data_IF_671250590577
#
_entry.id   IF_671250590577
#
_cell.length_a   1.000
_cell.length_b   1.000
_cell.length_c   1.000
_cell.angle_alpha   90.00
_cell.angle_beta   90.00
_cell.angle_gamma   90.00
#
_symmetry.space_group_name_H-M   'P 1'
#
loop_
_entity.id
_entity.type
_entity.pdbx_description
1 polymer ?
#
# COMPACT_ATOMS: atom_id res chain seq x y z
N UNK A 1 -5.34 -4.07 -25.81
CA UNK A 1 -6.91 -4.91 -25.18
C UNK A 1 -6.81 -3.61 -24.09
N UNK A 2 -8.18 -2.92 -23.76
CA UNK A 2 -8.56 -1.81 -22.88
C UNK A 2 -8.90 -2.35 -21.64
N UNK A 3 -8.23 -2.11 -20.70
CA UNK A 3 -8.75 -3.46 -19.62
C UNK A 3 -10.26 -2.51 -19.16
N UNK A 4 -11.02 -3.27 -18.45
CA UNK A 4 -12.99 -3.53 -17.75
C UNK A 4 -12.20 -2.88 -16.73
N UNK A 5 -12.89 -1.05 -16.56
CA UNK A 5 -13.32 -0.64 -15.21
C UNK A 5 -13.76 -1.87 -14.43
N UNK A 6 -13.19 -2.07 -13.66
CA UNK A 6 -13.89 -2.95 -12.16
C UNK A 6 -14.91 -1.50 -11.17
N UNK A 7 -16.39 -2.21 -11.65
CA UNK A 7 -17.42 -1.33 -10.67
C UNK A 7 -17.90 -2.43 -9.89
N UNK A 8 -17.53 -2.33 -8.61
CA UNK A 8 -17.66 -3.24 -7.62
C UNK A 8 -18.77 -2.22 -6.57
N UNK A 9 -20.05 -1.77 -6.57
CA UNK A 9 -20.85 -1.08 -5.67
C UNK A 9 -21.00 -2.10 -4.28
N UNK A 10 -19.62 -2.78 -3.91
CA UNK A 10 -20.30 -3.63 -2.57
C UNK A 10 -18.88 -3.44 -1.39
N UNK A 11 -19.41 -2.61 -0.52
CA UNK A 11 -17.82 -2.18 0.40
C UNK A 11 -17.46 -3.49 1.20
N UNK A 12 -17.07 -4.66 1.08
CA UNK A 12 -16.65 -5.64 2.02
C UNK A 12 -15.59 -5.60 1.37
N UNK A 13 -14.58 -4.76 1.87
CA UNK A 13 -13.17 -4.58 1.94
C UNK A 13 -12.52 -6.12 2.47
N UNK A 14 -11.65 -7.07 1.95
CA UNK A 14 -11.03 -8.14 2.55
C UNK A 14 -10.03 -7.57 3.51
N UNK A 15 -10.09 -7.39 4.57
CA UNK A 15 -8.95 -7.27 5.51
C UNK A 15 -9.22 -8.21 6.62
N UNK A 16 -8.08 -8.14 7.51
CA UNK A 16 -8.07 -9.43 8.33
C UNK A 16 -6.77 -9.16 8.95
N UNK A 17 -6.04 -9.62 9.90
CA UNK A 17 -5.24 -9.88 10.84
C UNK A 17 -4.57 -11.05 10.74
N UNK A 18 -3.21 -11.14 10.28
CA UNK A 18 -1.89 -11.83 10.27
C UNK A 18 -1.11 -12.07 11.60
N UNK A 19 -0.28 -13.44 11.47
CA UNK A 19 0.17 -13.32 13.14
C UNK A 19 1.76 -13.34 12.19
N UNK A 20 3.11 -12.36 12.76
CA UNK A 20 3.97 -12.46 12.13
C UNK A 20 5.18 -12.66 13.34
N UNK A 21 6.00 -13.45 13.19
CA UNK A 21 7.48 -14.10 14.05
C UNK A 21 7.90 -12.88 13.64
N UNK A 22 8.15 -12.55 12.70
CA UNK A 22 9.48 -11.06 12.85
C UNK A 22 9.55 -9.90 13.07
N UNK A 23 8.23 -9.56 12.93
CA UNK A 23 7.78 -8.09 13.99
C UNK A 23 6.97 -8.82 15.17
N UNK A 24 6.74 -9.91 15.93
CA UNK A 24 6.47 -10.62 17.08
C UNK A 24 5.14 -9.86 17.55
N UNK A 25 4.31 -9.98 16.71
CA UNK A 25 3.01 -9.01 17.03
C UNK A 25 1.86 -9.66 15.91
N UNK A 26 0.31 -9.59 16.29
CA UNK A 26 -0.05 -9.53 14.86
C UNK A 26 -0.39 -8.11 13.83
N UNK A 27 0.03 -8.50 12.75
CA UNK A 27 -0.67 -7.78 11.60
C UNK A 27 -1.38 -7.79 11.47
N UNK A 28 -2.11 -6.41 11.11
CA UNK A 28 -3.78 -6.07 10.18
C UNK A 28 -3.24 -5.80 8.69
N UNK A 29 -3.76 -5.88 8.04
CA UNK A 29 -3.56 -6.26 6.54
C UNK A 29 -5.05 -5.59 6.04
N UNK A 30 -4.96 -4.32 4.78
CA UNK A 30 -6.63 -3.87 4.26
C UNK A 30 -7.25 -3.97 2.80
N UNK A 31 -5.71 -5.39 2.74
CA UNK A 31 -6.36 -6.22 1.32
C UNK A 31 -5.33 -7.28 1.02
N UNK A 32 -5.89 -8.02 -0.13
CA UNK A 32 -5.45 -9.12 -0.77
C UNK A 32 -4.42 -8.70 -0.49
N UNK A 33 -3.26 -7.93 -1.56
CA UNK A 33 -2.40 -7.59 -1.83
C UNK A 33 -1.56 -7.41 -0.69
N UNK A 34 -1.72 -6.74 0.58
CA UNK A 34 -1.14 -6.68 1.64
C UNK A 34 -0.49 -8.12 2.19
N UNK A 35 -1.82 -7.98 2.39
CA UNK A 35 -1.81 -10.32 3.46
C UNK A 35 -0.36 -10.81 2.30
N UNK A 36 -0.51 -10.76 0.78
CA UNK A 36 0.34 -11.66 -0.04
C UNK A 36 1.92 -11.21 -0.04
N UNK A 37 1.98 -10.41 0.04
CA UNK A 37 3.47 -9.45 0.67
C UNK A 37 3.89 -9.89 1.83
N UNK A 38 2.71 -9.13 2.94
CA UNK A 38 3.34 -9.85 4.10
C UNK A 38 3.66 -11.02 4.06
N UNK A 39 3.50 -12.29 3.55
CA UNK A 39 3.63 -13.68 3.41
C UNK A 39 4.93 -13.61 2.77
N UNK A 40 5.15 -12.66 1.54
CA UNK A 40 6.85 -13.20 1.05
C UNK A 40 8.08 -12.77 2.19
N UNK A 41 7.20 -11.51 2.80
CA UNK A 41 8.39 -11.19 3.52
C UNK A 41 9.08 -12.06 4.85
N UNK A 42 7.52 -12.60 5.12
CA UNK A 42 8.18 -13.63 6.80
C UNK A 42 8.48 -14.53 6.09
N UNK A 43 8.05 -15.16 5.43
CA UNK A 43 8.97 -16.77 4.47
C UNK A 43 9.94 -16.18 4.01
N UNK A 44 11.05 -14.88 3.50
CA UNK A 44 11.90 -14.91 3.14
C UNK A 44 12.98 -15.02 3.88
N UNK A 45 14.04 -15.78 3.96
CA UNK A 45 15.15 -15.74 4.86
C UNK A 45 15.90 -14.87 5.06
N UNK A 46 16.30 -13.85 4.14
CA UNK A 46 16.91 -12.59 3.93
C UNK A 46 16.23 -11.15 4.45
N UNK A 47 14.91 -11.62 4.60
CA UNK A 47 14.19 -10.13 5.15
C UNK A 47 14.40 -10.51 7.22
N UNK A 48 15.25 -9.65 7.37
CA UNK A 48 15.38 -9.88 8.73
C UNK A 48 13.92 -9.24 9.82
N UNK A 49 13.20 -8.36 9.53
CA UNK A 49 12.67 -7.41 9.55
C UNK A 49 11.54 -6.85 8.56
N UNK A 50 10.25 -6.49 8.93
CA UNK A 50 9.63 -5.32 7.57
C UNK A 50 8.69 -4.51 8.91
N UNK A 51 7.94 -3.34 8.04
CA UNK A 51 7.04 -2.20 8.41
C UNK A 51 5.90 -2.16 8.07
N UNK A 52 4.60 -2.76 8.94
CA UNK A 52 3.20 -2.29 7.94
C UNK A 52 2.79 -0.62 8.11
N UNK A 53 2.34 0.02 7.16
CA UNK A 53 2.43 1.29 7.12
C UNK A 53 2.19 2.21 8.57
N UNK A 54 3.62 2.79 8.55
CA UNK A 54 4.02 2.77 10.45
C UNK A 54 3.03 4.83 10.50
N UNK A 55 2.76 5.19 9.66
CA UNK A 55 2.13 6.31 9.72
C UNK A 55 1.03 7.00 8.54
N UNK A 56 0.22 7.64 8.92
CA UNK A 56 -0.69 8.68 7.73
C UNK A 56 -0.06 10.19 7.32
N UNK A 57 0.15 10.01 6.25
CA UNK A 57 0.25 11.24 5.81
C UNK A 57 -0.98 12.01 5.43
N UNK A 58 -0.63 13.27 5.77
CA UNK A 58 -1.77 14.33 5.44
C UNK A 58 -1.13 15.56 4.64
N UNK A 59 -1.37 15.47 3.20
CA UNK A 59 -0.93 16.29 2.47
C UNK A 59 -2.00 17.70 2.48
N UNK A 60 -1.37 19.00 2.64
CA UNK A 60 -1.92 19.83 2.36
C UNK A 60 -2.15 20.06 0.89
N UNK A 61 -3.41 20.13 0.50
CA UNK A 61 -3.73 20.26 -0.90
C UNK A 61 -2.78 21.89 -1.52
N UNK A 62 -3.19 22.91 -0.88
CA UNK A 62 -3.02 23.93 -1.32
C UNK A 62 -1.25 24.37 -1.64
N UNK A 63 -0.53 23.34 -1.90
CA UNK A 63 0.67 23.57 -2.44
C UNK A 63 1.25 22.94 -3.83
N UNK A 64 0.25 23.32 -4.81
CA UNK A 64 0.01 22.48 -6.06
C UNK A 64 0.20 23.93 -6.88
N UNK A 65 1.37 24.73 -6.78
CA UNK A 65 1.57 25.64 -7.73
C UNK A 65 2.38 24.75 -8.56
N UNK A 66 2.07 23.89 -9.60
CA UNK A 66 3.00 22.90 -10.49
C UNK A 66 3.97 23.70 -11.50
N UNK A 67 5.20 23.84 -10.45
CA UNK A 67 6.85 24.15 -11.61
C UNK A 67 7.01 22.98 -12.49
N UNK A 68 6.06 22.82 -13.72
CA UNK A 68 5.54 22.30 -14.58
C UNK A 68 5.40 22.95 -16.12
N UNK A 69 5.64 23.67 -15.82
CA UNK A 69 5.44 24.97 -17.33
C UNK A 69 6.41 25.25 -17.63
N UNK A 70 7.57 25.18 -17.86
CA UNK A 70 9.08 26.15 -18.13
C UNK A 70 9.66 25.34 -18.91
N UNK A 71 9.89 23.84 -19.34
CA UNK A 71 10.33 22.93 -20.13
C UNK A 71 10.09 22.84 -21.71
N UNK A 72 8.68 23.33 -21.65
CA UNK A 72 8.40 23.24 -23.59
C UNK A 72 8.37 24.68 -23.98
N UNK A 73 9.33 24.87 -24.45
CA UNK A 73 9.07 26.32 -25.72
C UNK A 73 10.65 26.32 -26.58
N UNK A 74 10.88 25.87 -27.27
CA UNK A 74 11.60 26.19 -27.64
C UNK A 74 11.24 26.49 -28.93
#
# INVERSE_FOLDING_TARGET
MTARKVITRSGKTVSGNTPSHQMRKMIHWESALERDAIQHLEFSHTVKKYWVQPMKLYFDTNKQEFSRRQEIKM
#
